data_IF_061473036723
#
_entry.id   IF_061473036723
#
_cell.length_a   1.000
_cell.length_b   1.000
_cell.length_c   1.000
_cell.angle_alpha   90.00
_cell.angle_beta   90.00
_cell.angle_gamma   90.00
#
_symmetry.space_group_name_H-M   'P 1'
#
loop_
_entity.id
_entity.type
_entity.pdbx_description
1 polymer ?
#
# COMPACT_ATOMS: atom_id res chain seq x y z
N UNK A 1 -52.14 -28.00 7.56
CA UNK A 1 -50.12 -27.97 7.45
C UNK A 1 -49.93 -26.38 7.21
N UNK A 2 -49.22 -25.95 7.97
CA UNK A 2 -48.11 -24.67 8.23
C UNK A 2 -47.39 -23.95 6.77
N UNK A 3 -47.69 -23.63 6.35
CA UNK A 3 -46.84 -22.88 5.09
C UNK A 3 -45.37 -22.55 5.49
N UNK A 4 -44.70 -22.88 4.64
CA UNK A 4 -43.10 -22.28 5.08
C UNK A 4 -42.69 -21.39 5.88
N UNK A 5 -43.37 -20.15 5.02
CA UNK A 5 -43.82 -18.95 5.63
C UNK A 5 -44.43 -18.69 6.93
N UNK A 6 -45.33 -19.55 7.77
CA UNK A 6 -45.35 -19.26 8.59
C UNK A 6 -44.71 -19.62 9.95
N UNK A 7 -44.00 -20.97 8.96
CA UNK A 7 -43.21 -21.39 10.09
C UNK A 7 -41.75 -20.74 10.27
N UNK A 8 -41.27 -19.84 9.39
CA UNK A 8 -40.22 -18.87 9.22
C UNK A 8 -41.00 -17.63 9.87
N UNK A 9 -41.58 -16.91 9.69
CA UNK A 9 -42.38 -15.86 10.87
C UNK A 9 -42.62 -16.13 11.78
N UNK A 10 -42.86 -17.25 12.42
CA UNK A 10 -42.87 -17.93 13.60
C UNK A 10 -41.42 -18.06 14.62
N UNK A 11 -40.82 -18.62 13.70
CA UNK A 11 -39.15 -18.39 13.97
C UNK A 11 -38.29 -17.01 14.20
N UNK A 12 -39.26 -16.16 13.52
CA UNK A 12 -38.61 -15.00 13.09
C UNK A 12 -39.08 -13.94 15.04
N UNK A 13 -40.10 -14.27 15.17
CA UNK A 13 -40.55 -13.51 16.11
C UNK A 13 -40.26 -14.26 17.40
N UNK A 14 -40.11 -15.46 17.27
CA UNK A 14 -38.90 -15.69 18.45
C UNK A 14 -38.04 -15.41 18.94
N UNK A 15 -36.95 -15.13 17.73
CA UNK A 15 -35.94 -14.62 17.52
C UNK A 15 -35.63 -13.18 18.32
N UNK A 16 -36.89 -12.64 17.19
CA UNK A 16 -36.80 -11.61 17.49
C UNK A 16 -37.13 -10.70 18.93
N UNK A 17 -38.16 -11.71 19.80
CA UNK A 17 -38.57 -11.72 20.86
C UNK A 17 -37.24 -12.00 22.13
N UNK A 18 -36.54 -13.22 21.45
CA UNK A 18 -35.31 -12.98 22.49
C UNK A 18 -34.22 -12.41 22.46
N UNK A 19 -33.93 -11.47 21.01
CA UNK A 19 -32.93 -10.34 21.09
C UNK A 19 -33.43 -9.14 21.74
N UNK A 20 -34.94 -8.77 21.83
CA UNK A 20 -35.46 -7.72 22.67
C UNK A 20 -35.32 -8.01 24.22
N UNK A 21 -34.83 -9.05 24.49
CA UNK A 21 -34.84 -9.81 26.05
C UNK A 21 -33.54 -9.37 26.64
N UNK A 22 -32.66 -9.95 25.62
CA UNK A 22 -30.99 -9.70 25.42
C UNK A 22 -30.14 -7.56 25.43
N UNK A 23 -30.88 -8.07 24.40
CA UNK A 23 -30.71 -5.87 24.23
C UNK A 23 -31.57 -5.23 24.27
N UNK A 24 -32.21 -4.55 25.07
CA UNK A 24 -33.99 -3.88 25.21
C UNK A 24 -33.10 -2.40 24.42
N UNK A 25 -33.78 -1.98 23.59
CA UNK A 25 -33.89 -0.87 23.15
C UNK A 25 -33.31 0.75 24.29
N UNK A 26 -32.56 1.68 23.70
CA UNK A 26 -32.15 2.76 24.36
C UNK A 26 -33.57 3.75 24.80
N UNK A 27 -33.99 3.60 26.14
CA UNK A 27 -34.75 4.52 25.92
C UNK A 27 -34.07 5.65 25.95
N UNK A 28 -35.12 6.94 25.51
CA UNK A 28 -34.90 8.39 26.05
C UNK A 28 -35.30 8.65 27.47
N UNK A 29 -34.68 9.08 28.27
CA UNK A 29 -34.78 9.64 29.72
C UNK A 29 -34.34 8.99 30.64
N UNK A 30 -33.69 9.88 31.44
CA UNK A 30 -33.27 10.16 33.06
C UNK A 30 -32.55 8.95 34.01
N UNK A 31 -31.56 8.95 34.40
CA UNK A 31 -30.61 8.55 34.62
C UNK A 31 -31.50 8.17 36.37
N UNK A 32 -31.34 6.45 36.55
CA UNK A 32 -30.63 6.46 38.11
C UNK A 32 -29.50 5.47 38.00
N UNK A 33 -28.31 5.81 38.52
CA UNK A 33 -27.38 4.74 38.98
C UNK A 33 -27.72 3.61 39.32
N UNK A 34 -26.77 2.02 38.30
CA UNK A 34 -27.01 0.75 38.63
C UNK A 34 -25.64 0.57 39.25
N UNK A 35 -25.19 0.65 40.33
CA UNK A 35 -25.00 -1.08 41.38
C UNK A 35 -24.41 -1.98 40.34
N UNK A 36 -23.20 -2.28 40.34
CA UNK A 36 -21.75 -3.53 40.03
C UNK A 36 -22.66 -4.81 40.07
N UNK A 37 -23.16 -5.07 38.97
CA UNK A 37 -23.64 -6.72 38.49
C UNK A 37 -22.65 -7.08 37.57
N UNK A 38 -22.16 -8.32 37.88
CA UNK A 38 -21.11 -9.35 37.02
C UNK A 38 -21.86 -9.59 35.69
N UNK A 39 -20.80 -9.97 34.84
CA UNK A 39 -21.37 -10.31 33.46
C UNK A 39 -22.18 -11.36 33.31
N UNK A 40 -22.81 -11.64 33.02
CA UNK A 40 -23.55 -13.26 32.22
C UNK A 40 -22.98 -13.23 30.90
N UNK A 41 -22.50 -14.45 31.33
CA UNK A 41 -21.07 -15.17 29.95
C UNK A 41 -22.06 -15.30 28.40
N UNK A 42 -22.09 -15.08 27.48
CA UNK A 42 -22.55 -15.15 26.51
C UNK A 42 -22.21 -16.48 25.53
N UNK A 43 -22.62 -17.57 25.42
CA UNK A 43 -22.83 -18.74 24.46
C UNK A 43 -22.27 -18.59 23.51
N UNK A 44 -21.65 -19.17 22.81
CA UNK A 44 -20.94 -18.79 21.28
C UNK A 44 -22.06 -19.77 20.55
N UNK A 45 -22.43 -19.18 19.02
CA UNK A 45 -23.61 -19.73 18.25
C UNK A 45 -22.26 -21.08 17.66
N UNK A 46 -23.35 -22.30 17.86
CA UNK A 46 -22.80 -22.91 16.60
C UNK A 46 -21.71 -22.52 15.33
N UNK A 47 -21.09 -23.14 14.74
CA UNK A 47 -20.27 -22.65 13.93
C UNK A 47 -21.09 -22.78 12.49
N UNK A 48 -22.36 -23.87 12.04
CA UNK A 48 -22.97 -23.98 11.33
C UNK A 48 -24.63 -22.94 11.31
N UNK A 49 -24.79 -22.30 12.54
CA UNK A 49 -25.76 -21.08 12.19
C UNK A 49 -24.96 -20.17 12.23
N UNK A 50 -23.42 -20.27 12.15
CA UNK A 50 -22.89 -18.38 11.78
C UNK A 50 -22.65 -18.43 10.34
N UNK A 51 -22.57 -20.00 9.92
CA UNK A 51 -22.38 -20.00 8.09
C UNK A 51 -23.84 -19.96 7.63
N UNK A 52 -24.93 -20.08 8.01
CA UNK A 52 -26.31 -19.87 7.71
C UNK A 52 -26.87 -18.45 7.99
N UNK A 53 -26.23 -17.91 9.17
CA UNK A 53 -26.30 -16.10 9.16
C UNK A 53 -25.33 -15.30 7.99
N UNK A 54 -24.18 -16.24 7.97
CA UNK A 54 -23.31 -15.38 7.40
C UNK A 54 -24.28 -15.53 5.38
N UNK A 55 -24.85 -16.85 5.26
CA UNK A 55 -25.17 -16.51 3.88
C UNK A 55 -26.33 -15.69 3.79
N UNK A 56 -27.31 -15.96 4.60
CA UNK A 56 -28.42 -15.71 4.74
C UNK A 56 -28.21 -13.80 4.53
N UNK A 57 -27.28 -13.24 5.27
CA UNK A 57 -27.00 -11.57 4.80
C UNK A 57 -26.37 -11.44 3.69
N UNK A 58 -25.13 -12.82 3.02
CA UNK A 58 -24.89 -12.21 1.83
C UNK A 58 -26.28 -12.52 0.72
N UNK A 59 -26.99 -13.34 1.11
CA UNK A 59 -28.41 -13.13 0.58
C UNK A 59 -29.29 -11.57 0.20
N UNK A 60 -29.17 -11.36 1.51
CA UNK A 60 -29.61 -10.56 1.87
C UNK A 60 -29.41 -9.38 1.59
N UNK A 61 -27.84 -9.15 1.38
CA UNK A 61 -27.09 -7.82 1.05
C UNK A 61 -27.28 -7.99 -0.79
N UNK A 62 -27.16 -9.28 -1.48
CA UNK A 62 -27.23 -9.54 -2.72
C UNK A 62 -28.41 -9.12 -3.22
N UNK A 63 -29.48 -9.75 -2.56
CA UNK A 63 -31.19 -9.61 -3.50
C UNK A 63 -32.36 -8.63 -2.99
N UNK A 64 -31.92 -7.58 -2.54
CA UNK A 64 -32.53 -6.30 -2.20
C UNK A 64 -32.33 -5.16 -2.54
N UNK A 65 -33.33 -4.40 -3.64
CA UNK A 65 -33.06 -2.98 -3.79
C UNK A 65 -33.61 -2.09 -3.26
N UNK A 66 -32.97 -2.08 -1.30
CA UNK A 66 -33.45 -1.79 0.10
C UNK A 66 -32.85 -0.36 0.37
N UNK A 67 -31.70 -0.51 -0.21
CA UNK A 67 -30.73 0.87 0.03
C UNK A 67 -31.01 2.36 -0.85
N UNK A 68 -31.64 3.29 -0.06
CA UNK A 68 -31.97 4.18 -1.02
C UNK A 68 -30.71 5.71 -1.03
N UNK A 69 -29.57 5.01 -0.42
CA UNK A 69 -28.04 5.72 -1.22
C UNK A 69 -27.12 4.98 -1.11
N UNK A 70 -26.06 5.62 -1.60
CA UNK A 70 -24.73 4.88 -1.22
C UNK A 70 -24.19 5.10 -0.08
N UNK A 71 -24.37 6.39 0.54
CA UNK A 71 -24.06 6.26 1.86
C UNK A 71 -24.64 5.17 2.94
N UNK A 72 -25.90 4.74 2.83
CA UNK A 72 -26.66 3.75 3.47
C UNK A 72 -25.80 2.48 3.58
N UNK A 73 -25.61 1.66 2.58
CA UNK A 73 -24.85 0.70 2.11
C UNK A 73 -23.56 0.53 2.84
N UNK A 74 -22.39 2.21 2.60
CA UNK A 74 -21.52 2.37 3.49
C UNK A 74 -21.49 2.16 4.76
N UNK A 75 -22.32 2.68 5.61
CA UNK A 75 -22.66 2.77 7.14
C UNK A 75 -23.09 1.59 7.45
N UNK A 76 -24.04 0.65 6.72
CA UNK A 76 -24.42 -0.77 6.92
C UNK A 76 -23.14 -1.99 7.02
N UNK A 77 -22.30 -1.69 5.86
CA UNK A 77 -20.99 -2.29 5.34
C UNK A 77 -19.84 -2.38 6.62
N UNK A 78 -20.10 -1.06 7.16
CA UNK A 78 -18.90 -0.74 8.18
C UNK A 78 -19.38 -1.16 9.61
N UNK A 79 -20.63 -1.15 10.12
CA UNK A 79 -21.46 -2.23 10.97
C UNK A 79 -21.32 -3.85 10.77
N UNK A 80 -21.30 -4.26 9.87
CA UNK A 80 -21.15 -5.73 9.82
C UNK A 80 -20.03 -5.83 9.63
N UNK A 81 -19.08 -5.15 9.17
CA UNK A 81 -17.42 -5.80 9.75
C UNK A 81 -17.09 -5.41 10.75
N UNK A 82 -18.00 -4.32 11.87
CA UNK A 82 -17.62 -4.49 13.20
C UNK A 82 -17.80 -5.88 13.82
N UNK A 83 -19.24 -6.39 13.40
CA UNK A 83 -20.26 -7.41 14.50
C UNK A 83 -19.26 -8.35 13.56
N UNK A 84 -18.88 -8.71 12.61
CA UNK A 84 -17.70 -10.09 12.45
C UNK A 84 -16.17 -10.10 13.24
N UNK A 85 -16.08 -8.47 13.25
CA UNK A 85 -14.84 -8.30 14.53
C UNK A 85 -15.07 -8.97 16.00
N UNK A 86 -16.49 -8.08 16.33
CA UNK A 86 -16.81 -9.17 17.39
C UNK A 86 -17.73 -10.45 17.53
N UNK A 87 -18.12 -11.13 16.77
CA UNK A 87 -18.61 -12.51 16.45
C UNK A 87 -17.58 -13.27 16.56
N UNK A 88 -16.31 -12.91 15.25
CA UNK A 88 -15.03 -13.92 15.57
C UNK A 88 -14.34 -14.08 17.40
N UNK A 89 -15.14 -13.00 18.43
CA UNK A 89 -14.54 -13.64 19.64
C UNK A 89 -13.11 -13.08 19.91
N UNK A 90 -12.49 -12.16 19.31
CA UNK A 90 -11.71 -11.20 19.66
C UNK A 90 -11.53 -10.63 20.41
N UNK A 91 -11.98 -10.79 22.05
CA UNK A 91 -12.09 -9.99 23.05
C UNK A 91 -11.38 -11.05 24.24
N UNK A 92 -10.13 -11.06 24.55
CA UNK A 92 -9.07 -11.89 25.52
C UNK A 92 -9.75 -12.76 26.73
N UNK A 93 -9.31 -14.38 26.37
CA UNK A 93 -8.72 -14.46 27.71
C UNK A 93 -8.20 -16.02 27.16
N UNK A 94 -6.97 -15.59 27.53
CA UNK A 94 -5.96 -17.63 27.70
C UNK A 94 -7.18 -17.81 29.01
N UNK A 95 -7.34 -19.34 28.17
CA UNK A 95 -6.79 -20.80 29.22
C UNK A 95 -6.75 -22.13 28.55
N UNK A 96 -5.58 -22.75 28.33
CA UNK A 96 -6.08 -23.85 28.76
C UNK A 96 -6.60 -24.78 27.12
N UNK A 97 -5.54 -25.51 26.80
CA UNK A 97 -5.27 -26.63 25.96
C UNK A 97 -6.92 -27.21 25.82
N UNK A 98 -7.30 -27.77 24.55
CA UNK A 98 -7.36 -28.96 24.33
C UNK A 98 -7.99 -29.83 23.19
N UNK A 99 -7.83 -30.18 22.08
CA UNK A 99 -8.60 -31.23 21.46
C UNK A 99 -9.17 -30.77 20.32
N UNK A 100 -8.98 -31.37 19.17
CA UNK A 100 -10.05 -31.72 18.14
C UNK A 100 -10.80 -30.67 17.24
N UNK A 101 -10.39 -30.34 16.86
CA UNK A 101 -11.10 -29.20 15.44
C UNK A 101 -10.28 -29.23 14.28
N UNK A 102 -11.13 -30.06 12.95
CA UNK A 102 -10.62 -29.82 11.36
C UNK A 102 -9.48 -28.92 10.92
N UNK A 103 -8.42 -28.89 10.72
CA UNK A 103 -7.55 -27.68 10.04
C UNK A 103 -8.30 -26.93 8.95
N UNK A 104 -8.51 -25.81 9.39
CA UNK A 104 -9.51 -25.16 8.25
C UNK A 104 -8.13 -24.53 7.44
N UNK A 105 -8.32 -24.73 5.76
CA UNK A 105 -6.99 -24.84 4.61
C UNK A 105 -6.54 -23.90 4.96
N UNK A 106 -5.03 -24.01 4.51
CA UNK A 106 -3.53 -23.69 4.49
C UNK A 106 -3.96 -22.15 4.03
N UNK A 107 -3.49 -21.03 4.43
CA UNK A 107 -3.60 -19.30 3.64
C UNK A 107 -4.76 -18.66 4.52
N UNK A 108 -4.42 -18.31 5.40
CA UNK A 108 -5.49 -17.25 5.75
C UNK A 108 -5.08 -15.73 4.77
N UNK A 109 -5.71 -14.85 4.45
CA UNK A 109 -5.09 -13.75 3.47
C UNK A 109 -5.80 -12.63 4.30
N UNK A 110 -5.20 -11.09 3.55
CA UNK A 110 -5.88 -9.71 4.53
C UNK A 110 -5.67 -9.45 2.92
N UNK A 111 -6.67 -9.00 2.87
CA UNK A 111 -6.77 -7.89 1.93
C UNK A 111 -7.44 -6.49 2.15
N UNK A 112 -7.04 -5.56 3.04
CA UNK A 112 -7.60 -3.99 2.87
C UNK A 112 -7.73 -3.32 2.15
N UNK A 113 -7.34 -3.30 0.79
CA UNK A 113 -7.37 -2.26 -0.47
C UNK A 113 -8.84 -1.64 -0.53
N UNK A 114 -9.82 -2.40 -0.17
CA UNK A 114 -10.56 -2.04 -0.35
C UNK A 114 -11.82 -1.50 0.80
N UNK A 115 -11.42 -2.15 1.77
CA UNK A 115 -11.84 -1.94 3.09
C UNK A 115 -11.97 -1.01 4.03
N UNK A 116 -11.11 -0.49 3.48
CA UNK A 116 -10.22 0.51 4.38
C UNK A 116 -9.00 0.46 5.19
N UNK A 117 -8.60 1.31 5.73
CA UNK A 117 -6.93 0.86 6.59
C UNK A 117 -7.09 0.40 7.98
N UNK A 118 -6.24 -0.86 8.21
CA UNK A 118 -6.47 -1.47 9.59
C UNK A 118 -6.35 0.02 10.38
N UNK A 119 -6.80 -0.32 12.01
CA UNK A 119 -6.40 0.26 13.11
C UNK A 119 -5.16 1.03 13.08
N UNK A 120 -4.63 1.69 13.56
CA UNK A 120 -3.32 2.06 14.10
C UNK A 120 -2.90 1.72 14.88
N UNK A 121 -1.79 0.83 14.76
CA UNK A 121 -0.82 -0.21 15.53
C UNK A 121 -1.43 -1.36 15.85
N UNK A 122 -2.41 -1.55 14.70
CA UNK A 122 -2.70 -3.22 14.87
C UNK A 122 -1.61 -4.22 14.60
N UNK A 123 -1.69 -5.37 15.52
CA UNK A 123 -0.73 -6.61 15.73
C UNK A 123 -1.60 -7.67 15.31
N UNK A 124 -0.84 -7.67 14.03
CA UNK A 124 -0.83 -9.09 12.92
C UNK A 124 -0.33 -10.42 13.38
N UNK A 125 -0.02 -10.44 14.55
CA UNK A 125 1.18 -11.28 15.26
C UNK A 125 0.00 -12.54 15.98
N UNK A 126 -1.60 -12.04 16.56
CA UNK A 126 -2.07 -13.17 16.54
C UNK A 126 -2.83 -14.03 15.57
N UNK A 127 -2.47 -13.62 13.98
CA UNK A 127 -3.23 -14.24 13.00
C UNK A 127 -2.11 -15.09 12.36
N UNK A 128 -1.88 -15.88 13.47
CA UNK A 128 -0.40 -17.48 13.47
C UNK A 128 -0.43 -18.08 11.80
N UNK A 129 -2.03 -18.04 11.44
CA UNK A 129 -1.78 -19.20 9.90
C UNK A 129 -1.58 -18.24 8.77
N UNK A 130 -1.83 -16.63 8.80
CA UNK A 130 -1.39 -15.84 8.00
C UNK A 130 -0.33 -15.85 6.82
N UNK A 131 -0.48 -16.08 5.81
CA UNK A 131 0.52 -16.21 4.73
C UNK A 131 1.06 -15.00 3.93
N UNK A 132 -0.55 -14.54 3.37
CA UNK A 132 -0.33 -13.16 2.13
C UNK A 132 -1.26 -12.04 3.09
N UNK A 133 -0.31 -11.08 2.91
CA UNK A 133 -1.41 -9.57 3.40
C UNK A 133 -1.07 -8.63 2.40
N UNK A 134 -2.09 -8.10 1.77
CA UNK A 134 -2.14 -6.79 1.40
C UNK A 134 -3.02 -5.59 2.37
N UNK A 135 -2.20 -4.47 2.57
CA UNK A 135 -2.44 -3.65 3.38
C UNK A 135 -2.29 -2.16 3.06
N UNK A 136 -3.23 -1.40 3.37
CA UNK A 136 -3.24 0.20 3.02
C UNK A 136 -2.56 0.71 4.18
N UNK A 137 -2.11 1.55 4.00
CA UNK A 137 -0.90 2.01 5.05
C UNK A 137 -1.36 3.62 4.97
N UNK A 138 -2.17 4.41 4.10
CA UNK A 138 -2.50 5.90 3.82
C UNK A 138 -2.63 6.31 5.50
N UNK A 139 -3.52 5.31 6.04
CA UNK A 139 -3.70 6.10 7.40
C UNK A 139 -2.58 6.34 8.80
N UNK A 140 -1.09 5.66 7.80
CA UNK A 140 -0.21 5.69 8.40
C UNK A 140 0.41 7.35 8.54
N UNK A 141 -0.58 8.28 8.12
CA UNK A 141 0.27 9.97 8.38
C UNK A 141 -1.65 10.49 8.43
N UNK A 142 -0.90 11.51 9.54
CA UNK A 142 -2.52 12.47 9.28
C UNK A 142 -2.27 13.75 9.59
N UNK A 143 -3.15 14.51 8.93
CA UNK A 143 -2.62 16.71 8.31
C UNK A 143 -3.02 16.72 10.25
N UNK A 144 -2.21 17.44 11.26
CA UNK A 144 -2.65 18.30 11.96
C UNK A 144 -3.03 19.49 12.10
N UNK A 145 -4.35 20.25 11.57
CA UNK A 145 -4.48 21.65 11.67
C UNK A 145 -3.72 22.35 12.91
N UNK A 146 -3.69 21.74 14.08
CA UNK A 146 -3.12 22.54 14.95
C UNK A 146 -1.32 22.68 15.22
N UNK A 147 -0.78 21.58 14.55
CA UNK A 147 0.19 21.87 14.62
C UNK A 147 0.88 22.21 13.16
N UNK A 148 0.01 22.12 12.41
CA UNK A 148 0.63 22.67 10.76
C UNK A 148 1.50 21.77 10.04
N UNK A 149 1.39 20.47 10.76
CA UNK A 149 2.46 19.28 10.27
C UNK A 149 1.80 17.95 9.80
N UNK A 150 2.18 17.20 9.52
CA UNK A 150 1.57 15.75 9.27
C UNK A 150 2.70 14.95 10.18
N UNK A 151 1.21 14.30 10.93
CA UNK A 151 1.80 13.23 12.22
C UNK A 151 1.83 12.03 11.60
N UNK A 152 2.76 11.26 11.99
CA UNK A 152 3.21 9.80 11.95
C UNK A 152 2.36 8.71 12.56
N UNK A 153 1.81 7.81 12.08
CA UNK A 153 1.84 6.66 12.87
C UNK A 153 2.12 5.34 12.02
N UNK A 154 2.86 4.32 13.34
CA UNK A 154 2.34 3.11 12.51
C UNK A 154 1.21 2.46 12.38
N UNK A 155 1.34 1.90 10.90
CA UNK A 155 0.11 0.83 11.13
C UNK A 155 0.27 0.28 11.96
N UNK A 156 1.09 -0.99 11.56
CA UNK A 156 1.31 -2.20 12.08
C UNK A 156 2.50 -2.16 13.08
N UNK A 157 2.00 -3.15 14.28
CA UNK A 157 3.18 -2.91 15.42
C UNK A 157 3.76 -4.57 15.00
N UNK A 158 3.17 -5.47 14.66
CA UNK A 158 3.98 -6.73 14.41
C UNK A 158 3.23 -7.78 13.74
N UNK A 159 4.05 -8.45 12.82
CA UNK A 159 3.38 -9.53 11.76
C UNK A 159 3.98 -11.10 12.60
N UNK A 160 2.95 -11.56 11.88
CA UNK A 160 2.78 -13.30 12.28
C UNK A 160 4.38 -14.07 11.39
N UNK A 161 4.77 -15.20 11.91
CA UNK A 161 6.24 -15.54 11.37
C UNK A 161 5.95 -16.93 10.32
N UNK A 162 4.17 -16.91 10.17
CA UNK A 162 3.57 -17.40 8.92
C UNK A 162 3.91 -16.70 7.62
N UNK A 163 3.86 -15.50 7.90
CA UNK A 163 3.64 -14.29 6.46
C UNK A 163 4.83 -14.58 5.32
N UNK A 164 4.59 -14.69 4.20
CA UNK A 164 4.75 -14.84 2.90
C UNK A 164 5.03 -14.42 2.22
N UNK A 165 4.22 -13.65 1.88
CA UNK A 165 3.82 -12.36 0.99
C UNK A 165 3.05 -11.25 1.33
N UNK A 166 3.74 -10.14 1.36
CA UNK A 166 3.15 -8.95 1.90
C UNK A 166 3.38 -7.79 0.95
N UNK A 167 2.33 -7.01 0.59
CA UNK A 167 1.87 -5.69 -0.18
C UNK A 167 1.58 -4.82 0.64
N UNK A 168 2.24 -3.82 0.91
CA UNK A 168 1.94 -2.38 1.77
C UNK A 168 1.97 -1.86 0.70
N UNK A 169 0.31 -1.09 0.54
CA UNK A 169 -0.20 -0.06 -0.44
C UNK A 169 -0.42 1.47 0.12
N UNK A 170 -0.14 2.41 -0.24
CA UNK A 170 -0.15 3.88 -0.26
C UNK A 170 0.97 4.34 0.85
N UNK A 171 1.89 3.70 0.57
CA UNK A 171 2.95 4.29 1.83
C UNK A 171 3.64 5.36 1.76
N UNK A 172 3.39 6.15 3.30
CA UNK A 172 3.81 7.71 3.32
C UNK A 172 5.12 7.47 3.83
N UNK A 173 5.31 6.70 5.26
CA UNK A 173 6.08 6.51 6.06
C UNK A 173 7.43 5.71 5.28
N UNK A 174 8.90 5.75 6.10
CA UNK A 174 9.73 5.45 5.22
C UNK A 174 10.03 3.89 4.90
N UNK A 175 10.54 3.67 4.29
CA UNK A 175 10.10 1.98 3.44
C UNK A 175 11.96 1.55 4.86
N UNK A 176 12.38 1.85 5.49
CA UNK A 176 13.20 1.33 6.45
C UNK A 176 12.63 0.87 7.82
N UNK A 177 11.17 2.05 8.13
CA UNK A 177 10.76 1.65 9.42
C UNK A 177 9.51 0.18 8.97
N UNK A 178 9.19 -0.27 7.84
CA UNK A 178 8.67 -1.40 7.54
C UNK A 178 9.28 -2.37 7.36
N UNK A 179 10.42 -2.36 6.50
CA UNK A 179 11.45 -3.53 6.18
C UNK A 179 12.08 -3.64 7.42
N UNK A 180 12.61 -2.44 8.18
CA UNK A 180 12.47 -3.63 9.56
C UNK A 180 11.85 -4.49 10.54
N UNK A 181 10.50 -3.73 10.76
CA UNK A 181 9.43 -4.44 10.61
C UNK A 181 9.31 -5.61 10.81
N UNK A 182 9.32 -5.64 9.25
CA UNK A 182 9.22 -7.13 8.54
C UNK A 182 10.20 -8.00 8.77
N UNK A 183 11.62 -7.59 9.02
CA UNK A 183 13.03 -8.61 9.03
C UNK A 183 12.71 -9.15 9.96
N UNK A 184 12.39 -8.47 11.28
CA UNK A 184 12.48 -8.63 12.89
C UNK A 184 11.40 -10.10 12.67
N UNK A 185 10.30 -9.63 12.22
CA UNK A 185 9.10 -10.95 12.39
C UNK A 185 8.65 -11.89 11.68
N UNK A 186 9.21 -11.68 10.00
CA UNK A 186 9.04 -12.46 8.87
C UNK A 186 10.07 -12.92 8.54
N UNK A 187 10.77 -14.08 9.18
CA UNK A 187 12.02 -14.93 8.61
C UNK A 187 11.77 -15.29 6.89
N UNK A 188 10.80 -15.64 7.12
CA UNK A 188 10.24 -16.33 5.92
C UNK A 188 9.37 -15.78 4.87
N UNK A 189 9.87 -14.67 4.98
CA UNK A 189 9.26 -14.17 3.81
C UNK A 189 9.73 -13.99 2.03
N UNK A 190 8.61 -14.64 1.56
CA UNK A 190 9.56 -14.33 0.20
C UNK A 190 9.25 -13.46 -1.51
N UNK A 191 8.43 -12.36 -0.93
CA UNK A 191 7.72 -11.39 -1.31
C UNK A 191 7.38 -10.22 -0.89
N UNK A 192 7.99 -8.86 -1.02
CA UNK A 192 7.66 -7.69 -0.24
C UNK A 192 7.08 -6.84 -1.96
N UNK A 193 6.42 -6.50 -1.13
CA UNK A 193 5.41 -5.05 -2.30
C UNK A 193 5.60 -3.81 -1.32
N UNK A 194 6.32 -2.60 -1.64
CA UNK A 194 6.42 -1.95 -0.98
C UNK A 194 5.85 -0.29 -1.95
N UNK A 195 4.23 -0.22 -2.21
CA UNK A 195 3.00 0.50 -3.34
C UNK A 195 3.47 1.95 -2.39
N UNK A 196 4.84 3.03 -3.02
CA UNK A 196 4.12 4.11 -2.68
C UNK A 196 2.79 4.79 -3.17
N UNK A 197 2.64 5.48 -1.83
CA UNK A 197 1.80 6.57 -2.24
C UNK A 197 2.15 7.45 -3.30
N UNK A 198 2.05 7.86 -4.58
CA UNK A 198 2.39 8.88 -5.34
C UNK A 198 1.74 10.04 -5.99
N UNK A 199 2.06 11.31 -6.38
CA UNK A 199 1.15 12.26 -7.30
C UNK A 199 0.37 11.20 -8.34
N UNK A 200 0.85 9.93 -8.83
CA UNK A 200 0.21 9.66 -10.01
C UNK A 200 -0.69 8.36 -9.35
N UNK A 201 -0.59 7.65 -8.27
CA UNK A 201 -1.77 7.28 -7.98
C UNK A 201 -2.80 7.61 -7.19
N UNK A 202 -2.59 9.37 -6.29
CA UNK A 202 -3.49 9.46 -5.28
C UNK A 202 -3.00 11.16 -5.79
N UNK A 203 -3.21 11.84 -6.88
CA UNK A 203 -3.28 13.12 -6.91
C UNK A 203 -4.37 14.02 -6.10
N UNK A 204 -4.87 13.44 -5.13
CA UNK A 204 -6.20 14.22 -4.33
C UNK A 204 -5.37 14.10 -2.89
N UNK A 205 -4.49 12.92 -2.56
CA UNK A 205 -3.47 12.99 -1.54
C UNK A 205 -3.31 14.30 -0.41
N UNK A 206 -3.88 14.74 0.74
CA UNK A 206 -3.08 16.07 1.14
C UNK A 206 -1.59 15.64 1.60
N UNK A 207 -1.27 15.08 1.58
CA UNK A 207 0.55 14.74 1.85
C UNK A 207 1.15 15.54 0.84
N UNK A 208 0.64 15.57 -0.53
CA UNK A 208 1.70 15.87 -1.48
C UNK A 208 1.20 17.71 -1.60
N UNK A 209 0.19 18.10 -0.87
CA UNK A 209 0.21 19.70 -0.88
C UNK A 209 1.71 20.10 0.02
N UNK A 210 2.09 19.51 0.74
CA UNK A 210 3.23 19.87 1.63
C UNK A 210 4.63 19.41 1.71
N UNK A 211 4.85 19.03 0.42
CA UNK A 211 5.91 18.75 -0.19
C UNK A 211 6.48 19.87 -1.52
N UNK A 212 6.35 20.66 -0.61
CA UNK A 212 6.36 22.10 -1.74
C UNK A 212 8.15 22.08 -2.25
N UNK A 213 9.05 22.23 -2.14
CA UNK A 213 10.08 22.16 -2.52
C UNK A 213 10.58 20.38 -3.68
N UNK A 214 10.91 21.17 -4.78
CA UNK A 214 11.28 19.89 -5.57
C UNK A 214 12.00 18.72 -5.34
N UNK A 215 12.73 18.73 -4.34
CA UNK A 215 13.81 18.06 -3.61
C UNK A 215 12.95 16.56 -2.49
N UNK A 216 11.65 17.08 -2.23
CA UNK A 216 11.10 16.66 -1.08
C UNK A 216 10.20 14.99 -1.40
N UNK A 217 10.23 15.13 -2.59
CA UNK A 217 10.03 13.65 -3.31
C UNK A 217 10.44 12.44 -3.37
N UNK A 218 10.18 11.88 -1.94
CA UNK A 218 11.43 10.88 -1.86
C UNK A 218 11.58 9.64 -2.73
N UNK A 219 9.56 9.56 -3.50
CA UNK A 219 9.81 8.07 -4.11
C UNK A 219 10.32 8.54 -5.59
N UNK A 220 10.84 9.77 -5.86
CA UNK A 220 11.68 9.56 -7.30
C UNK A 220 13.19 10.08 -6.78
N UNK A 221 14.18 9.04 -7.52
CA UNK A 221 15.33 8.86 -7.14
C UNK A 221 16.53 8.98 -8.68
N UNK A 222 17.32 10.17 -8.59
CA UNK A 222 17.88 10.68 -9.61
C UNK A 222 18.41 8.65 -10.22
N UNK A 223 18.90 9.15 -11.76
CA UNK A 223 19.10 8.14 -12.46
C UNK A 223 20.60 8.15 -12.59
N UNK A 224 21.30 8.82 -12.03
CA UNK A 224 22.74 9.17 -12.23
C UNK A 224 23.67 7.72 -11.49
N UNK A 225 24.52 7.42 -11.75
CA UNK A 225 25.14 6.26 -11.34
C UNK A 225 25.37 6.03 -10.11
N UNK A 226 26.12 7.18 -9.34
CA UNK A 226 26.44 7.14 -8.60
C UNK A 226 25.21 6.78 -7.29
N UNK A 227 24.20 7.79 -7.28
CA UNK A 227 22.98 7.79 -6.35
C UNK A 227 22.53 6.27 -6.48
N UNK A 228 22.41 5.87 -8.13
CA UNK A 228 21.59 4.28 -8.14
C UNK A 228 22.79 3.20 -7.38
N UNK A 229 23.69 3.45 -7.16
CA UNK A 229 24.47 2.49 -6.68
C UNK A 229 24.18 2.91 -5.01
N UNK A 230 24.74 3.92 -4.35
CA UNK A 230 24.28 4.08 -3.09
C UNK A 230 22.74 4.16 -2.20
N UNK A 231 21.77 4.23 -3.59
CA UNK A 231 20.73 3.36 -3.38
C UNK A 231 20.23 2.46 -3.04
N UNK A 232 20.82 1.50 -3.86
CA UNK A 232 20.50 -0.15 -4.34
C UNK A 232 21.26 -0.62 -2.97
N UNK A 233 22.78 -0.15 -2.62
CA UNK A 233 23.42 -0.44 -1.46
C UNK A 233 22.71 -0.72 -0.42
N UNK A 234 21.94 0.63 -0.36
CA UNK A 234 21.17 1.15 1.10
C UNK A 234 20.22 -0.27 1.33
N UNK A 235 19.55 0.05 -0.10
CA UNK A 235 18.09 -0.52 0.33
C UNK A 235 18.54 -2.49 0.46
N UNK A 236 19.48 -2.44 -0.09
CA UNK A 236 20.29 -4.20 -0.13
C UNK A 236 20.62 -4.88 1.37
N UNK A 237 21.01 -3.36 2.23
CA UNK A 237 21.37 -3.77 3.95
C UNK A 237 20.11 -3.56 4.63
N UNK A 238 18.95 -3.08 4.26
CA UNK A 238 17.56 -3.09 4.86
C UNK A 238 17.09 -4.91 4.96
N UNK A 239 17.72 -5.05 3.95
CA UNK A 239 16.85 -6.14 3.44
C UNK A 239 17.63 -7.51 3.72
N UNK A 240 18.79 -7.51 4.79
CA UNK A 240 19.53 -8.55 4.94
C UNK A 240 18.68 -9.34 5.92
N UNK A 241 17.85 -8.94 6.87
CA UNK A 241 16.73 -9.89 8.07
C UNK A 241 16.09 -10.70 6.76
N UNK A 242 15.89 -10.67 5.97
CA UNK A 242 14.86 -11.21 4.96
C UNK A 242 15.85 -12.32 4.14
N UNK A 243 15.99 -13.55 4.48
CA UNK A 243 16.95 -14.39 4.04
C UNK A 243 16.07 -15.29 3.29
N UNK A 244 15.55 -15.03 2.50
CA UNK A 244 14.65 -15.78 1.74
C UNK A 244 13.46 -15.45 0.78
N UNK A 245 13.70 -14.21 0.74
CA UNK A 245 13.19 -12.68 -0.05
C UNK A 245 13.63 -13.08 -1.83
N UNK A 246 12.75 -13.95 -2.66
CA UNK A 246 12.74 -13.65 -3.81
C UNK A 246 12.30 -12.97 -4.94
N UNK A 247 11.27 -12.17 -4.20
CA UNK A 247 10.42 -11.18 -5.60
C UNK A 247 10.54 -9.46 -4.42
N UNK A 248 11.28 -8.58 -4.96
CA UNK A 248 10.88 -7.13 -4.30
C UNK A 248 10.25 -6.32 -5.05
N UNK A 249 9.22 -5.87 -4.45
CA UNK A 249 8.84 -4.35 -5.33
C UNK A 249 8.83 -3.17 -5.02
N UNK A 250 9.65 -2.30 -5.35
CA UNK A 250 9.92 -0.94 -4.87
C UNK A 250 9.31 0.26 -4.98
N UNK A 251 8.39 0.91 -4.70
CA UNK A 251 7.38 1.98 -5.38
C UNK A 251 8.31 3.71 -5.39
N UNK A 252 9.58 3.18 -6.18
CA UNK A 252 10.37 4.40 -5.94
C UNK A 252 10.63 4.82 -7.76
N UNK A 253 10.62 5.20 -8.20
CA UNK A 253 10.62 5.83 -9.99
C UNK A 253 12.32 5.94 -9.69
N UNK A 254 13.25 5.48 -10.92
CA UNK A 254 14.33 5.79 -10.92
C UNK A 254 14.44 6.58 -12.36
N UNK A 255 14.02 7.55 -11.64
CA UNK A 255 14.08 9.18 -12.75
C UNK A 255 13.82 10.28 -11.69
N UNK A 256 14.43 11.57 -11.71
CA UNK A 256 14.48 12.45 -10.57
C UNK A 256 13.68 13.09 -10.81
N UNK A 257 12.90 14.32 -9.88
CA UNK A 257 11.40 15.37 -10.25
C UNK A 257 11.29 15.78 -11.64
N UNK A 258 13.04 15.90 -11.95
CA UNK A 258 13.72 16.89 -13.25
C UNK A 258 12.47 16.44 -14.28
N UNK A 259 12.10 15.24 -14.74
CA UNK A 259 11.48 14.74 -15.92
C UNK A 259 10.06 15.17 -15.35
N UNK A 260 9.41 15.37 -14.79
CA UNK A 260 8.14 15.75 -14.11
C UNK A 260 8.30 17.74 -14.82
N UNK A 261 9.21 17.90 -14.39
CA UNK A 261 9.33 19.49 -14.48
C UNK A 261 9.38 19.97 -16.25
N UNK A 262 10.52 18.85 -16.92
CA UNK A 262 10.71 18.85 -18.23
C UNK A 262 9.38 18.85 -19.03
N UNK A 263 8.88 17.09 -18.56
CA UNK A 263 7.77 17.11 -19.25
C UNK A 263 6.44 18.45 -18.94
N UNK A 264 6.23 18.81 -18.49
CA UNK A 264 5.24 19.79 -17.65
C UNK A 264 5.78 21.46 -18.27
N UNK A 265 6.86 21.94 -18.35
CA UNK A 265 7.44 23.02 -18.68
C UNK A 265 7.93 23.32 -19.75
N UNK A 266 8.75 22.21 -20.56
CA UNK A 266 9.30 22.10 -21.91
C UNK A 266 7.92 22.31 -22.93
N UNK A 267 8.37 23.20 -24.36
CA UNK A 267 7.56 23.08 -25.24
C UNK A 267 7.44 21.97 -25.95
N UNK A 268 8.85 21.13 -26.26
CA UNK A 268 9.15 19.92 -27.27
C UNK A 268 7.54 18.95 -26.34
N UNK A 269 7.87 18.60 -25.21
CA UNK A 269 7.09 17.50 -24.32
C UNK A 269 5.43 18.17 -24.11
N UNK A 270 4.96 19.22 -24.10
CA UNK A 270 3.82 20.07 -24.31
C UNK A 270 2.59 19.51 -25.47
N UNK A 271 3.62 19.34 -26.26
CA UNK A 271 2.98 18.92 -27.53
C UNK A 271 2.15 18.06 -27.83
N UNK A 272 2.59 16.70 -26.83
CA UNK A 272 2.14 15.65 -27.09
C UNK A 272 0.79 15.40 -25.60
N UNK A 273 0.82 16.83 -24.82
CA UNK A 273 -0.04 16.76 -23.74
C UNK A 273 -1.87 16.35 -24.18
N UNK A 274 -2.96 15.47 -24.08
CA UNK A 274 -4.09 15.25 -24.39
C UNK A 274 -4.47 16.00 -23.46
N UNK A 275 -4.37 16.93 -22.44
CA UNK A 275 -5.31 18.40 -22.10
C UNK A 275 -4.20 19.57 -22.48
N UNK A 276 -4.22 20.73 -22.67
CA UNK A 276 -3.72 22.06 -22.31
C UNK A 276 -3.07 22.39 -20.91
N UNK A 277 -2.19 21.69 -21.07
CA UNK A 277 -1.29 21.97 -19.22
C UNK A 277 -0.69 23.56 -19.57
N UNK A 278 -0.68 24.59 -18.98
CA UNK A 278 -0.60 26.01 -19.06
C UNK A 278 0.24 26.61 -17.71
N UNK A 279 0.84 25.18 -17.01
CA UNK A 279 2.18 25.12 -16.56
C UNK A 279 3.14 26.21 -17.05
N UNK A 280 3.67 27.05 -16.67
CA UNK A 280 4.95 27.88 -16.98
C UNK A 280 6.01 28.01 -15.88
N UNK A 281 7.44 27.96 -15.80
CA UNK A 281 8.50 27.95 -15.25
C UNK A 281 8.94 30.08 -15.22
N UNK A 282 8.59 30.93 -14.46
CA UNK A 282 9.47 32.49 -14.81
C UNK A 282 10.50 32.22 -13.88
N UNK A 283 11.56 32.17 -14.54
CA UNK A 283 13.05 32.40 -14.04
C UNK A 283 13.04 32.45 -12.54
N UNK A 284 12.60 31.42 -11.73
CA UNK A 284 13.29 30.77 -10.24
C UNK A 284 12.28 32.11 -9.48
N UNK A 285 11.13 32.76 -9.31
CA UNK A 285 10.47 33.46 -8.99
C UNK A 285 9.14 32.93 -8.55
N UNK A 286 8.51 32.19 -9.79
CA UNK A 286 6.70 31.89 -9.64
C UNK A 286 6.92 30.68 -10.62
N UNK A 287 5.90 30.08 -10.08
CA UNK A 287 5.66 28.79 -10.78
C UNK A 287 3.85 28.99 -11.43
N UNK A 288 3.73 29.80 -12.33
CA UNK A 288 2.52 29.53 -12.89
C UNK A 288 1.23 28.05 -13.26
N UNK A 289 0.89 28.14 -12.64
CA UNK A 289 -0.19 26.97 -12.71
C UNK A 289 -2.07 27.72 -12.60
N UNK A 290 -2.55 27.55 -13.34
CA UNK A 290 -3.91 27.89 -13.10
C UNK A 290 -4.96 26.67 -12.29
N UNK A 291 -4.17 25.50 -12.18
CA UNK A 291 -4.57 24.65 -11.29
C UNK A 291 -4.67 25.05 -9.68
N UNK A 292 -3.07 25.79 -9.48
CA UNK A 292 -3.08 25.58 -8.54
C UNK A 292 -3.86 27.19 -7.88
N UNK A 293 -4.24 28.68 -9.07
CA UNK A 293 -5.20 29.15 -8.90
C UNK A 293 -6.37 28.49 -8.55
N UNK A 294 -7.10 27.75 -9.23
CA UNK A 294 -8.51 27.45 -9.05
C UNK A 294 -8.32 26.64 -7.70
N UNK A 295 -7.34 25.77 -7.29
CA UNK A 295 -7.16 24.79 -6.06
C UNK A 295 -6.98 25.82 -4.67
N UNK A 296 -6.38 26.74 -4.99
CA UNK A 296 -6.16 28.03 -4.00
C UNK A 296 -7.80 28.45 -3.75
N UNK A 297 -8.35 29.03 -4.82
CA UNK A 297 -9.92 29.65 -4.92
C UNK A 297 -11.02 28.19 -4.45
N UNK A 298 -10.84 27.13 -4.50
CA UNK A 298 -12.11 26.02 -4.13
C UNK A 298 -11.36 25.47 -3.04
N UNK A 299 -10.39 25.68 -1.89
CA UNK A 299 -9.49 25.28 -0.45
C UNK A 299 -10.85 25.66 0.26
N UNK A 300 -11.43 25.54 0.43
CA UNK A 300 -12.48 25.06 1.72
C UNK A 300 -12.74 23.64 2.07
N UNK A 301 -11.42 23.32 2.08
CA UNK A 301 -10.77 21.64 3.13
C UNK A 301 -10.11 22.29 3.95
N UNK A 302 -10.24 21.20 4.95
CA UNK A 302 -9.21 21.05 6.33
C UNK A 302 -7.79 21.07 6.47
N UNK A 303 -7.29 20.88 5.02
CA UNK A 303 -6.04 20.22 5.15
C UNK A 303 -5.22 20.79 4.53
N UNK A 304 -3.37 20.98 4.45
CA UNK A 304 -2.59 21.75 4.49
C UNK A 304 -2.71 23.12 3.47
N UNK A 305 -2.38 24.27 3.83
CA UNK A 305 -1.72 25.57 2.84
C UNK A 305 -1.60 24.75 1.42
N UNK A 306 -2.08 25.56 0.74
CA UNK A 306 -1.40 25.07 -0.56
C UNK A 306 -0.31 26.42 -0.99
N UNK A 307 0.80 26.37 -1.18
CA UNK A 307 1.99 26.78 -1.62
C UNK A 307 2.33 26.93 -3.28
N UNK A 308 2.04 28.55 -3.11
CA UNK A 308 1.87 28.67 -4.20
C UNK A 308 3.05 28.81 -5.55
N UNK A 309 3.96 28.67 -4.49
CA UNK A 309 5.49 28.67 -5.21
C UNK A 309 5.97 27.44 -5.77
N UNK A 310 5.21 26.76 -5.78
CA UNK A 310 5.45 24.98 -5.85
C UNK A 310 5.14 24.58 -7.17
N UNK A 311 5.72 23.46 -7.64
CA UNK A 311 4.83 22.81 -8.76
C UNK A 311 3.42 22.02 -8.32
N UNK A 312 2.81 22.77 -8.21
CA UNK A 312 1.20 22.04 -8.29
C UNK A 312 1.27 21.20 -9.59
N UNK A 313 0.88 19.17 -9.04
CA UNK A 313 0.73 18.46 -10.15
C UNK A 313 -0.73 18.71 -10.96
N UNK A 314 0.07 18.44 -12.03
CA UNK A 314 -1.34 18.29 -13.32
C UNK A 314 -1.96 17.64 -12.77
N UNK A 315 -3.63 17.51 -13.84
CA UNK A 315 -4.32 16.73 -13.44
C UNK A 315 -4.10 15.49 -13.80
N UNK A 316 -4.87 14.26 -13.65
CA UNK A 316 -4.47 12.55 -14.03
C UNK A 316 -4.74 12.79 -15.31
N UNK A 317 -5.35 13.35 -16.12
CA UNK A 317 -5.09 13.07 -16.89
C UNK A 317 -4.29 13.44 -18.03
N UNK A 318 -3.53 14.55 -17.56
CA UNK A 318 -1.93 14.73 -18.42
C UNK A 318 -1.04 13.59 -18.38
N UNK A 319 -1.20 13.27 -17.50
CA UNK A 319 -0.65 11.63 -17.56
C UNK A 319 -1.01 10.54 -18.14
N UNK A 320 -2.34 10.60 -18.66
CA UNK A 320 -2.97 9.36 -19.39
C UNK A 320 -2.69 8.77 -20.64
N UNK A 321 -1.71 9.97 -21.34
CA UNK A 321 -1.50 9.24 -22.61
C UNK A 321 0.46 9.10 -22.01
N UNK A 322 0.78 8.23 -22.91
CA UNK A 322 2.57 8.16 -23.15
C UNK A 322 3.30 9.58 -24.05
N UNK A 323 4.46 9.89 -23.54
CA UNK A 323 4.72 11.07 -24.02
C UNK A 323 5.72 10.68 -24.63
N UNK A 324 6.23 10.55 -26.37
CA UNK A 324 7.14 10.31 -27.02
C UNK A 324 8.60 10.78 -26.87
N UNK A 325 8.52 12.30 -26.32
CA UNK A 325 9.59 12.79 -25.88
C UNK A 325 10.32 12.11 -24.60
N UNK A 326 9.32 12.08 -23.60
CA UNK A 326 9.76 11.31 -22.39
C UNK A 326 10.54 9.94 -22.76
N UNK A 327 9.69 9.25 -23.42
CA UNK A 327 10.42 7.84 -23.97
C UNK A 327 11.73 8.52 -24.92
N UNK A 328 11.92 9.39 -25.43
CA UNK A 328 13.42 9.49 -26.34
C UNK A 328 14.22 9.81 -25.10
N UNK A 329 14.09 10.73 -23.91
CA UNK A 329 14.93 11.73 -23.48
C UNK A 329 14.81 10.58 -21.86
N UNK A 330 14.25 9.67 -21.41
CA UNK A 330 14.17 9.09 -20.00
C UNK A 330 14.42 7.88 -20.36
N UNK A 331 13.83 7.33 -21.70
CA UNK A 331 13.66 5.64 -21.66
C UNK A 331 15.31 4.98 -21.27
N UNK A 332 16.26 5.48 -22.14
CA UNK A 332 17.87 4.72 -21.57
C UNK A 332 18.20 5.26 -20.09
N UNK A 333 18.78 6.36 -19.63
CA UNK A 333 19.00 5.77 -18.72
C UNK A 333 18.05 5.80 -17.22
N UNK A 334 16.70 5.59 -17.73
CA UNK A 334 15.71 4.70 -16.65
C UNK A 334 15.93 3.21 -16.74
N UNK A 335 16.23 2.36 -17.60
CA UNK A 335 16.83 1.48 -17.99
C UNK A 335 17.79 1.03 -17.82
N UNK A 336 19.13 1.67 -17.76
CA UNK A 336 20.36 1.41 -16.74
C UNK A 336 20.09 1.80 -15.44
N UNK A 337 19.44 2.86 -14.58
CA UNK A 337 19.23 2.72 -13.50
C UNK A 337 18.75 1.45 -12.78
N UNK A 338 17.52 1.16 -13.53
CA UNK A 338 16.84 0.03 -12.70
C UNK A 338 17.96 -1.34 -12.93
N UNK A 339 18.42 -1.47 -14.04
CA UNK A 339 19.27 -2.72 -14.64
C UNK A 339 20.14 -2.81 -13.22
N UNK A 340 21.14 -1.46 -13.42
CA UNK A 340 22.00 -1.23 -12.43
C UNK A 340 21.59 -2.01 -10.47
N UNK A 341 20.64 -1.07 -10.19
CA UNK A 341 20.27 -1.40 -8.97
C UNK A 341 19.46 -2.89 -9.07
N UNK A 342 18.79 -3.39 -10.08
CA UNK A 342 18.33 -4.54 -9.82
C UNK A 342 19.74 -5.85 -9.36
N UNK A 343 20.69 -5.38 -10.41
CA UNK A 343 22.12 -6.41 -10.26
C UNK A 343 22.48 -6.29 -9.06
N UNK A 344 22.66 -4.91 -8.59
CA UNK A 344 23.66 -4.82 -6.80
C UNK A 344 22.30 -5.29 -5.99
N UNK A 345 20.94 -5.05 -5.88
CA UNK A 345 20.21 -6.11 -5.22
C UNK A 345 20.71 -7.31 -5.25
N UNK A 346 20.44 -8.03 -6.43
CA UNK A 346 20.83 -9.36 -6.53
C UNK A 346 22.67 -10.19 -5.94
N UNK A 347 23.14 -9.18 -5.74
CA UNK A 347 24.63 -9.41 -5.84
C UNK A 347 24.82 -9.52 -3.97
N UNK A 348 23.69 -8.88 -3.27
CA UNK A 348 23.76 -9.17 -1.93
C UNK A 348 22.69 -10.00 -1.55
N UNK A 349 20.93 -10.31 -2.46
CA UNK A 349 20.25 -11.47 -1.62
C UNK A 349 19.98 -12.45 -2.87
N UNK A 350 20.81 -13.33 -2.00
CA UNK A 350 21.33 -14.48 -2.52
C UNK A 350 19.90 -15.14 -3.27
N UNK A 351 18.76 -15.56 -2.85
CA UNK A 351 17.44 -16.18 -3.37
C UNK A 351 16.69 -15.07 -4.37
N UNK A 352 16.97 -13.73 -4.54
CA UNK A 352 16.23 -12.48 -5.41
C UNK A 352 16.31 -13.36 -6.65
N UNK A 353 14.70 -13.27 -7.75
CA UNK A 353 15.16 -13.21 -8.89
C UNK A 353 14.38 -12.30 -9.46
N UNK A 354 13.67 -11.74 -8.77
CA UNK A 354 12.88 -10.82 -9.14
C UNK A 354 12.50 -9.06 -8.72
N UNK A 355 13.31 -8.48 -9.66
CA UNK A 355 12.79 -6.60 -9.22
C UNK A 355 11.80 -6.08 -9.87
N UNK A 356 10.88 -5.20 -8.99
CA UNK A 356 10.10 -4.30 -9.67
C UNK A 356 10.61 -2.70 -9.10
N UNK A 357 10.34 -1.61 -10.17
CA UNK A 357 10.55 -0.57 -9.50
C UNK A 357 8.59 0.41 -10.19
N UNK A 358 9.21 1.74 -9.78
CA UNK A 358 7.61 2.58 -10.36
C UNK A 358 8.16 2.88 -11.29
N UNK A 359 7.74 2.83 -12.68
CA UNK A 359 7.89 3.26 -13.87
C UNK A 359 7.11 4.58 -14.55
N UNK A 360 8.18 5.47 -14.39
CA UNK A 360 7.81 6.92 -14.98
C UNK A 360 7.51 6.86 -16.71
N UNK A 361 7.79 6.11 -17.67
CA UNK A 361 7.19 6.01 -18.99
C UNK A 361 6.11 4.72 -19.25
N UNK A 362 5.42 4.24 -18.43
CA UNK A 362 3.97 3.85 -18.34
C UNK A 362 2.87 4.24 -18.18
N UNK A 363 2.06 3.37 -18.63
CA UNK A 363 0.69 4.68 -18.54
C UNK A 363 0.11 4.85 -17.23
N UNK A 364 0.01 6.01 -17.69
CA UNK A 364 -0.84 6.95 -15.91
C UNK A 364 0.43 6.75 -15.06
N UNK A 365 2.02 6.74 -15.19
CA UNK A 365 2.90 6.30 -14.82
C UNK A 365 2.65 5.35 -13.25
N UNK A 366 1.90 4.47 -13.52
CA UNK A 366 1.35 3.82 -12.05
C UNK A 366 1.78 1.98 -12.55
N UNK A 367 1.64 1.66 -13.67
CA UNK A 367 2.26 0.35 -13.81
C UNK A 367 3.86 0.29 -13.47
N UNK A 368 4.65 -0.90 -13.25
CA UNK A 368 5.62 -0.90 -12.60
C UNK A 368 6.76 -1.45 -13.62
N UNK A 369 7.80 -1.18 -13.44
CA UNK A 369 8.21 -2.01 -14.69
C UNK A 369 8.93 -3.13 -13.71
N UNK A 370 9.78 -4.02 -14.41
CA UNK A 370 10.27 -5.47 -14.03
C UNK A 370 11.11 -6.03 -14.51
N UNK A 371 12.09 -6.90 -13.60
CA UNK A 371 13.39 -7.05 -14.01
C UNK A 371 13.30 -8.82 -13.69
N UNK A 372 14.05 -9.64 -13.83
CA UNK A 372 14.21 -10.68 -13.59
C UNK A 372 15.54 -10.72 -13.56
N UNK A 373 16.08 -11.26 -12.12
CA UNK A 373 17.46 -10.99 -11.76
C UNK A 373 17.88 -12.57 -11.49
N UNK A 374 19.39 -12.39 -11.69
CA UNK A 374 20.45 -13.61 -11.13
C UNK A 374 21.68 -13.42 -11.02
N UNK A 375 22.61 -14.72 -10.48
CA UNK A 375 24.31 -14.02 -9.93
C UNK A 375 25.00 -15.17 -10.58
N UNK A 376 26.06 -15.54 -10.72
CA UNK A 376 26.63 -16.32 -11.03
C UNK A 376 28.25 -16.47 -10.80
N UNK A 377 29.36 -17.05 -9.94
CA UNK A 377 30.73 -16.71 -9.71
C UNK A 377 31.81 -17.15 -10.99
N UNK A 378 32.16 -16.32 -11.65
CA UNK A 378 32.85 -17.03 -12.58
C UNK A 378 34.07 -16.68 -12.38
N UNK A 379 35.42 -17.64 -11.36
CA UNK A 379 36.39 -17.71 -11.20
C UNK A 379 35.81 -17.02 -9.38
N UNK A 380 36.86 -16.00 -9.43
CA UNK A 380 36.54 -14.96 -7.84
C UNK A 380 35.70 -13.75 -8.33
N UNK A 381 34.86 -13.85 -9.30
CA UNK A 381 34.64 -12.48 -9.53
C UNK A 381 33.31 -12.90 -9.78
N UNK A 382 31.99 -11.73 -9.43
CA UNK A 382 30.34 -12.23 -9.26
C UNK A 382 30.06 -11.52 -10.84
N UNK A 383 29.51 -12.27 -11.29
CA UNK A 383 28.65 -11.52 -12.49
C UNK A 383 27.22 -11.88 -12.49
N UNK A 384 26.24 -10.76 -12.33
CA UNK A 384 24.78 -10.38 -11.84
C UNK A 384 24.36 -10.71 -13.56
N UNK A 385 23.27 -10.90 -13.67
CA UNK A 385 22.58 -10.78 -14.88
C UNK A 385 20.96 -9.90 -14.45
N UNK A 386 20.46 -9.52 -15.72
CA UNK A 386 19.25 -8.92 -15.26
C UNK A 386 18.58 -8.93 -16.74
N UNK A 387 17.25 -9.59 -16.79
CA UNK A 387 16.39 -9.87 -17.87
C UNK A 387 14.99 -8.96 -17.88
N UNK A 388 14.51 -8.48 -18.73
CA UNK A 388 13.25 -7.91 -19.15
C UNK A 388 12.53 -8.99 -19.28
N UNK A 389 11.18 -9.07 -18.90
CA UNK A 389 10.42 -9.99 -18.96
C UNK A 389 9.56 -10.62 -20.06
N UNK A 390 9.21 -9.39 -20.46
CA UNK A 390 8.34 -8.88 -21.66
C UNK A 390 9.37 -8.88 -22.50
N UNK A 391 10.74 -8.91 -22.89
CA UNK A 391 11.58 -9.35 -23.80
C UNK A 391 12.99 -9.77 -23.53
N UNK A 392 12.41 -11.67 -23.49
CA UNK A 392 13.51 -12.12 -23.20
C UNK A 392 15.15 -12.38 -23.96
N UNK A 393 15.82 -11.37 -25.07
CA UNK A 393 16.27 -11.62 -25.42
C UNK A 393 17.58 -10.61 -24.85
N UNK A 394 16.73 -9.56 -23.57
CA UNK A 394 17.28 -8.07 -23.45
C UNK A 394 18.58 -8.84 -22.27
N UNK A 395 18.83 -10.14 -22.45
CA UNK A 395 19.98 -10.73 -21.06
C UNK A 395 20.91 -9.58 -20.94
N UNK A 396 21.04 -9.15 -20.06
CA UNK A 396 22.63 -8.51 -20.00
C UNK A 396 23.11 -8.81 -18.59
N UNK A 397 24.46 -8.98 -18.80
CA UNK A 397 25.63 -9.44 -17.78
C UNK A 397 26.12 -8.78 -17.13
N UNK A 398 26.55 -7.83 -16.07
CA UNK A 398 27.67 -6.91 -15.45
C UNK A 398 28.29 -7.82 -14.72
N UNK A 399 30.01 -7.34 -14.64
CA UNK A 399 30.11 -7.66 -13.61
C UNK A 399 30.35 -7.13 -12.01
N UNK A 400 30.56 -7.59 -11.15
CA UNK A 400 30.56 -6.46 -9.88
C UNK A 400 31.29 -6.83 -9.32
N UNK A 401 32.30 -5.54 -8.30
CA UNK A 401 32.99 -5.22 -7.88
C UNK A 401 32.61 -5.38 -6.30
N UNK A 402 32.79 -5.95 -5.21
CA UNK A 402 32.56 -5.76 -3.98
C UNK A 402 33.76 -5.23 -2.89
N UNK A 403 33.28 -4.24 -2.54
CA UNK A 403 34.37 -3.19 -1.70
C UNK A 403 33.43 -2.81 -0.42
N UNK A 404 34.26 -3.63 0.68
CA UNK A 404 33.45 -2.44 2.21
C UNK A 404 31.99 -2.99 1.80
N UNK A 405 31.63 -4.12 1.86
CA UNK A 405 30.39 -4.51 1.91
C UNK A 405 29.28 -4.09 0.96
N UNK A 406 30.11 -3.19 0.01
CA UNK A 406 29.23 -3.26 -1.02
C UNK A 406 29.35 -3.51 -2.44
N UNK A 407 28.42 -3.69 -3.40
CA UNK A 407 28.66 -3.64 -4.73
C UNK A 407 28.33 -2.77 -5.53
N UNK A 408 29.20 -3.00 -6.85
CA UNK A 408 28.97 -1.85 -7.95
C UNK A 408 29.50 -1.85 -9.11
N UNK A 409 29.16 -1.12 -10.26
CA UNK A 409 30.38 -1.91 -11.71
C UNK A 409 31.94 -1.58 -11.05
N UNK A 410 32.27 -2.27 -12.07
CA UNK A 410 34.21 -1.84 -12.32
C UNK A 410 34.44 0.01 -12.40
N UNK A 411 35.15 0.17 -11.76
CA UNK A 411 36.02 1.77 -12.01
C UNK A 411 35.59 1.69 -13.66
N UNK A 412 35.08 2.73 -13.89
CA UNK A 412 35.38 2.99 -15.68
C UNK A 412 37.29 3.53 -15.71
N UNK A 413 38.01 2.68 -16.46
CA UNK A 413 39.32 2.84 -16.39
C UNK A 413 39.85 4.40 -16.92
N UNK A 414 40.52 4.94 -16.05
CA UNK A 414 41.21 6.02 -16.78
C UNK A 414 41.25 6.02 -17.97
#
# INVERSE_FOLDING_TARGET
>A
MFSLTDIWSSVLIILFSFCHKIYPPPWTGILPKPIVGRPRRCIPLPPEILDEIFSLNITLLLNEFQYGTVRDYRIQQKHFMREIWGSCGYNQRYERASSGARVPGLGVWIITAEAGSLPIDFNLAMCTVLEIASINYHTGVEWSQSQQCFRRFRCISSYPRSLRQLEILRLHTPEEEVIRLVSDCCPGLTELRLVRCTMFNDPDCWYWRTHTRNQDHDYMKSSEVPTVVDYANHMAHLLRGLPLLEALHIGHYLNSIHAVLTHRFEDAHKRYHPIRDRASHVDGVGIFNNLQARAMALARDNGPPIDSTTVRLAERKLWSVPCPECEREFARPIEIAERLSSGILAAHIKPLKHVSFANFLSDKRITPSSWRVGRQWCGTDLQVWTEDPDRPSSRIIQEMVGSNDRWGPPPLGD
#
